data_IF_168122136387
#
_entry.id   IF_168122136387
#
_cell.length_a   1.000
_cell.length_b   1.000
_cell.length_c   1.000
_cell.angle_alpha   90.00
_cell.angle_beta   90.00
_cell.angle_gamma   90.00
#
_symmetry.space_group_name_H-M   'P 1'
#
loop_
_entity.id
_entity.type
_entity.pdbx_description
1 polymer ?
#
# COMPACT_ATOMS: atom_id res chain seq x y z
N UNK A 1 7.91 2.42 9.71
CA UNK A 1 7.89 2.49 8.31
C UNK A 1 9.45 2.87 7.66
N UNK A 2 9.82 2.26 7.25
CA UNK A 2 11.56 3.01 6.84
C UNK A 2 10.82 3.91 5.62
N UNK A 3 11.69 4.90 5.22
CA UNK A 3 11.85 5.85 4.10
C UNK A 3 12.63 4.63 2.61
N UNK A 4 11.57 4.27 1.61
CA UNK A 4 12.14 3.87 0.46
C UNK A 4 11.68 4.78 -0.35
N UNK A 5 12.58 4.72 -1.15
CA UNK A 5 12.43 5.94 -2.53
C UNK A 5 11.17 5.36 -3.36
N UNK A 6 10.01 5.76 -3.71
CA UNK A 6 9.21 5.26 -4.70
C UNK A 6 10.43 4.65 -6.01
N UNK A 7 9.69 3.08 -6.72
CA UNK A 7 10.72 3.05 -7.78
C UNK A 7 10.23 4.08 -9.04
N UNK A 8 11.71 4.52 -9.94
CA UNK A 8 11.01 5.57 -10.81
C UNK A 8 10.73 5.25 -12.08
N UNK A 9 9.08 5.38 -12.30
CA UNK A 9 8.08 4.96 -12.52
C UNK A 9 8.44 5.03 -14.51
N UNK A 10 8.07 4.13 -14.81
CA UNK A 10 8.61 4.54 -16.71
C UNK A 10 7.83 5.71 -17.36
N UNK A 11 8.53 6.85 -18.25
CA UNK A 11 7.58 7.28 -18.88
C UNK A 11 6.09 7.28 -19.53
N UNK A 12 5.76 5.87 -20.07
CA UNK A 12 4.18 5.99 -20.37
C UNK A 12 3.89 5.55 -19.07
N UNK A 13 3.61 6.18 -17.94
CA UNK A 13 2.69 5.72 -16.32
C UNK A 13 2.22 6.60 -16.22
N UNK A 14 0.87 6.48 -16.88
CA UNK A 14 -0.06 7.17 -16.41
C UNK A 14 -0.38 7.44 -14.96
N UNK A 15 0.12 6.87 -14.18
CA UNK A 15 -0.24 7.04 -12.75
C UNK A 15 1.23 7.59 -11.80
N UNK A 16 1.97 7.67 -12.68
CA UNK A 16 3.67 8.36 -12.02
C UNK A 16 2.50 9.31 -10.84
N UNK A 17 3.49 9.61 -10.08
CA UNK A 17 3.31 10.81 -9.08
C UNK A 17 1.86 10.24 -8.13
N UNK A 18 1.08 9.56 -8.36
CA UNK A 18 -0.15 9.34 -7.97
C UNK A 18 0.33 7.86 -6.71
N UNK A 19 -0.29 8.82 -5.19
CA UNK A 19 -0.11 8.40 -4.18
C UNK A 19 -1.63 6.85 -4.03
N UNK A 20 -1.20 5.68 -3.21
CA UNK A 20 -2.74 5.09 -3.01
C UNK A 20 -2.12 4.89 -1.41
N UNK A 21 -3.48 4.97 -0.93
CA UNK A 21 -3.42 4.05 0.63
C UNK A 21 -4.16 2.89 0.75
N UNK A 22 -4.02 1.64 0.39
CA UNK A 22 -4.71 0.84 0.21
C UNK A 22 -4.99 -0.33 1.73
N UNK A 23 -6.42 -0.12 2.55
CA UNK A 23 -6.57 -0.54 3.77
C UNK A 23 -7.58 -1.39 3.30
N UNK A 24 -7.31 -2.35 1.98
CA UNK A 24 -8.36 -3.78 1.78
C UNK A 24 -7.70 -5.04 1.86
N UNK A 25 -8.44 -5.81 2.48
CA UNK A 25 -8.30 -6.85 2.97
C UNK A 25 -8.87 -8.49 2.00
N UNK A 26 -7.91 -9.58 1.74
CA UNK A 26 -8.71 -10.86 1.20
C UNK A 26 -8.07 -10.35 -0.30
N UNK A 27 -8.98 -10.64 -1.25
CA UNK A 27 -8.63 -10.43 -3.03
C UNK A 27 -9.10 -9.37 -3.57
N UNK A 28 -10.31 -8.89 -3.40
CA UNK A 28 -10.63 -7.69 -4.58
C UNK A 28 -10.10 -6.82 -4.48
N UNK A 29 -9.67 -6.34 -3.16
CA UNK A 29 -9.22 -4.86 -2.91
C UNK A 29 -7.89 -4.53 -3.25
N UNK A 30 -7.03 -5.51 -2.85
CA UNK A 30 -5.14 -5.64 -3.06
C UNK A 30 -5.17 -6.17 -4.80
N UNK A 31 -5.74 -6.92 -5.19
CA UNK A 31 -5.81 -6.82 -6.67
C UNK A 31 -5.76 -5.39 -7.33
N UNK A 32 -7.25 -5.08 -7.38
CA UNK A 32 -7.20 -3.79 -7.71
C UNK A 32 -6.08 -2.40 -7.79
N UNK A 33 -5.76 -2.79 -6.35
CA UNK A 33 -4.50 -1.63 -5.98
C UNK A 33 -3.08 -2.29 -6.90
N UNK A 34 -3.22 -3.85 -6.78
CA UNK A 34 -1.96 -4.48 -7.80
C UNK A 34 -1.48 -3.82 -8.70
N UNK A 35 -3.07 -3.48 -9.79
CA UNK A 35 -3.11 -3.15 -10.87
C UNK A 35 -2.70 -1.86 -11.21
N UNK A 36 -2.89 -1.05 -10.13
CA UNK A 36 -2.44 0.50 -9.96
C UNK A 36 -1.00 1.17 -9.55
N UNK A 37 -0.08 -0.24 -8.89
CA UNK A 37 1.24 -0.23 -8.83
C UNK A 37 1.83 -0.53 -10.03
N UNK A 38 1.61 -1.96 -10.42
CA UNK A 38 1.91 -2.31 -11.81
C UNK A 38 1.82 -0.90 -13.02
N UNK A 39 1.30 -0.10 -12.53
CA UNK A 39 1.39 1.01 -13.39
C UNK A 39 1.62 2.51 -13.07
N UNK A 40 2.80 2.16 -12.07
CA UNK A 40 3.32 2.90 -11.51
C UNK A 40 3.08 4.07 -10.65
N UNK A 41 1.81 3.73 -9.71
CA UNK A 41 1.02 4.29 -8.75
C UNK A 41 2.47 4.14 -7.44
N UNK A 42 2.10 4.98 -6.64
CA UNK A 42 3.07 4.57 -5.00
C UNK A 42 1.69 3.92 -4.34
N UNK A 43 1.83 2.93 -4.57
CA UNK A 43 0.81 2.08 -3.36
C UNK A 43 1.08 1.42 -1.82
N UNK A 44 0.72 2.23 -0.85
CA UNK A 44 0.97 1.67 0.73
C UNK A 44 0.14 1.09 1.00
N UNK A 45 -0.04 -0.26 1.32
CA UNK A 45 -0.38 -1.57 1.96
C UNK A 45 -0.95 -1.41 3.45
N UNK A 46 -1.31 -0.47 4.39
CA UNK A 46 -2.09 -0.79 5.80
C UNK A 46 -2.40 -1.30 6.15
N UNK A 47 -1.98 -2.49 7.56
CA UNK A 47 -2.43 -3.58 7.86
C UNK A 47 -2.70 -3.57 9.40
N UNK A 48 -3.32 -4.65 9.61
CA UNK A 48 -3.49 -5.00 11.20
C UNK A 48 -2.20 -4.91 11.88
N UNK A 49 -2.16 -4.28 13.17
CA UNK A 49 -1.00 -4.74 13.91
C UNK A 49 -0.66 -5.61 14.44
N UNK A 50 -2.25 -6.18 14.43
CA UNK A 50 -2.23 -7.81 15.22
C UNK A 50 -2.11 -9.34 14.49
N UNK A 51 -2.62 -8.57 13.27
CA UNK A 51 -2.33 -9.79 12.62
C UNK A 51 -2.42 -10.17 10.69
N UNK A 52 -2.26 -8.47 10.72
CA UNK A 52 -2.02 -8.21 9.17
C UNK A 52 -3.37 -8.52 8.38
N UNK A 53 -3.23 -8.69 6.80
CA UNK A 53 -4.06 -9.14 5.98
C UNK A 53 -4.51 -10.84 5.85
N UNK A 54 -5.71 -11.61 6.56
CA UNK A 54 -5.42 -12.57 6.67
C UNK A 54 -4.72 -13.31 5.68
N UNK A 55 -4.30 -13.57 4.15
CA UNK A 55 -4.02 -13.68 2.97
C UNK A 55 -2.21 -13.83 2.69
N UNK A 56 -1.89 -13.27 3.88
CA UNK A 56 -0.63 -13.75 4.67
C UNK A 56 -0.22 -15.15 4.82
N UNK A 57 -1.49 -15.89 5.51
CA UNK A 57 -1.20 -17.11 5.31
C UNK A 57 -1.21 -17.71 4.31
N UNK A 58 -1.41 -17.23 3.04
CA UNK A 58 -1.14 -18.14 2.02
C UNK A 58 -0.04 -17.42 1.14
N UNK A 59 1.23 -17.41 1.09
CA UNK A 59 2.34 -16.15 0.69
C UNK A 59 2.34 -16.38 -0.41
N UNK A 60 2.23 -17.40 -1.16
CA UNK A 60 2.02 -17.14 -2.56
C UNK A 60 1.24 -15.90 -3.12
N UNK A 61 0.01 -16.46 -2.70
CA UNK A 61 -1.08 -15.87 -2.63
C UNK A 61 -0.74 -13.72 -2.37
N UNK A 62 -0.36 -13.77 -1.29
CA UNK A 62 0.25 -12.44 -0.78
C UNK A 62 0.97 -11.72 -1.47
N UNK A 63 2.11 -12.56 -2.13
CA UNK A 63 3.19 -11.87 -2.88
C UNK A 63 2.26 -11.16 -4.05
N UNK A 64 1.32 -12.01 -4.98
CA UNK A 64 1.26 -11.74 -5.82
C UNK A 64 -0.30 -10.99 -6.18
N UNK A 65 -0.56 -10.27 -4.96
CA UNK A 65 -1.34 -9.38 -4.62
C UNK A 65 -0.96 -7.92 -4.11
N UNK A 66 0.25 -7.81 -3.60
CA UNK A 66 1.15 -6.86 -3.19
C UNK A 66 2.21 -6.64 -3.37
N UNK A 67 2.98 -7.45 -4.55
CA UNK A 67 4.09 -7.22 -5.40
C UNK A 67 3.86 -5.25 -5.84
N UNK A 68 4.76 -4.54 -6.12
CA UNK A 68 5.22 -3.30 -5.78
C UNK A 68 4.46 -2.42 -5.25
N UNK A 69 3.97 -3.02 -4.25
CA UNK A 69 3.33 -2.41 -2.88
C UNK A 69 4.57 -2.27 -2.16
N UNK A 70 4.39 -0.87 -1.05
CA UNK A 70 4.68 -0.91 0.46
C UNK A 70 3.94 -1.05 1.25
N UNK A 71 4.50 -2.02 2.25
CA UNK A 71 3.43 -2.46 3.68
C UNK A 71 3.48 -2.07 5.03
N UNK A 72 3.00 -1.74 5.48
CA UNK A 72 3.14 -1.66 6.88
C UNK A 72 1.68 -1.98 7.97
N UNK A 73 2.17 -1.56 9.39
CA UNK A 73 0.86 -1.65 9.93
C UNK A 73 0.53 -0.50 10.79
N UNK A 74 -0.42 -0.04 10.73
CA UNK A 74 -1.00 1.84 11.25
C UNK A 74 -2.52 0.82 12.68
N UNK A 75 -2.33 1.56 13.72
CA UNK A 75 -3.39 1.31 14.27
C UNK A 75 -4.72 2.29 14.47
N UNK A 76 -5.43 2.58 13.45
CA UNK A 76 -6.33 3.60 13.09
C UNK A 76 -7.12 4.04 14.47
N UNK A 77 -7.30 3.18 15.20
CA UNK A 77 -7.54 3.60 16.86
C UNK A 77 -7.06 4.34 17.69
N UNK A 78 -5.41 4.55 17.55
CA UNK A 78 -4.54 5.06 18.04
C UNK A 78 -4.49 6.76 17.52
N UNK A 79 -4.07 7.66 18.26
CA UNK A 79 -4.02 9.04 17.19
C UNK A 79 -3.12 9.30 16.62
N UNK A 80 -1.82 8.91 16.83
CA UNK A 80 -0.44 8.89 16.95
C UNK A 80 -0.58 8.36 15.16
N UNK A 81 -0.95 6.60 15.00
CA UNK A 81 -1.26 6.17 13.54
C UNK A 81 -2.41 6.88 13.21
N UNK A 82 -3.54 7.36 13.31
CA UNK A 82 -4.14 8.10 12.13
C UNK A 82 -3.92 9.25 11.94
N UNK A 83 -3.01 10.07 12.64
CA UNK A 83 -2.15 11.74 12.32
C UNK A 83 -0.83 10.63 11.19
N UNK A 84 -0.15 9.69 11.61
CA UNK A 84 0.87 9.35 10.40
C UNK A 84 0.20 8.48 9.22
N UNK A 85 -1.33 8.13 8.83
CA UNK A 85 -1.89 8.16 8.12
C UNK A 85 -2.16 9.45 7.22
N UNK A 86 -2.50 10.37 7.89
CA UNK A 86 -3.03 11.34 7.54
C UNK A 86 -1.90 12.15 6.87
N UNK A 87 -0.44 11.89 7.49
CA UNK A 87 0.91 12.79 6.24
C UNK A 87 0.81 11.89 5.26
N UNK A 88 0.74 10.34 5.31
CA UNK A 88 0.32 10.20 3.66
C UNK A 88 -0.40 10.38 2.97
N UNK A 89 -1.56 10.67 3.43
CA UNK A 89 -2.75 11.22 2.62
C UNK A 89 -2.09 12.69 2.19
N UNK A 90 -2.00 13.38 2.81
CA UNK A 90 -1.75 15.20 2.40
C UNK A 90 -0.27 15.22 1.95
N UNK A 91 0.91 14.29 1.68
CA UNK A 91 1.83 14.65 1.08
C UNK A 91 1.27 14.05 -0.54
N UNK A 92 1.87 15.49 -1.21
CA UNK A 92 1.54 15.41 -2.89
C UNK A 92 3.17 15.11 -2.82
N UNK A 93 2.87 14.61 -3.85
CA UNK A 93 4.36 13.87 -4.84
C UNK A 93 4.64 15.09 -5.37
#
# INVERSE_FOLDING_TARGET
MHPHQPPTAPSWSALTGKRVLDLSRLQPGPYATSMLADRGADVIKIEDPAGGDPVRFTPGLFAALNRNKRSGTLDLREKHDRETFLRHLRSQV
#
